data_IF_452517919005
#
_entry.id   IF_452517919005
#
_cell.length_a   1.000
_cell.length_b   1.000
_cell.length_c   1.000
_cell.angle_alpha   90.00
_cell.angle_beta   90.00
_cell.angle_gamma   90.00
#
_symmetry.space_group_name_H-M   'P 1'
#
loop_
_entity.id
_entity.type
_entity.pdbx_description
1 polymer ?
#
# COMPACT_ATOMS: atom_id res chain seq x y z
N UNK A 1 -20.10 26.21 -7.17
CA UNK A 1 -19.29 27.08 -5.66
C UNK A 1 -18.38 26.09 -5.29
N UNK A 2 -17.63 27.13 -4.48
CA UNK A 2 -16.44 26.50 -4.06
C UNK A 2 -16.43 25.66 -2.84
N UNK A 3 -15.23 24.65 -2.21
CA UNK A 3 -15.31 23.99 -1.04
C UNK A 3 -15.93 24.92 0.38
N UNK A 4 -14.89 26.05 0.58
CA UNK A 4 -15.19 27.50 1.50
C UNK A 4 -16.15 28.04 1.29
N UNK A 5 -17.23 28.42 0.32
CA UNK A 5 -18.43 28.83 -0.25
C UNK A 5 -19.86 28.07 0.35
N UNK A 6 -19.41 26.26 0.29
CA UNK A 6 -20.22 25.60 1.23
C UNK A 6 -20.65 25.22 2.19
N UNK A 7 -18.98 25.40 2.79
CA UNK A 7 -19.04 25.64 4.21
C UNK A 7 -19.50 26.78 4.75
N UNK A 8 -19.35 27.85 3.95
CA UNK A 8 -20.08 29.14 4.49
C UNK A 8 -21.41 29.48 4.36
N UNK A 9 -22.10 29.13 3.44
CA UNK A 9 -23.44 28.30 3.20
C UNK A 9 -24.05 27.56 4.25
N UNK A 10 -23.23 26.71 5.14
CA UNK A 10 -23.48 25.49 5.95
C UNK A 10 -24.17 24.53 5.47
N UNK A 11 -23.95 24.26 3.96
CA UNK A 11 -24.27 23.43 2.97
C UNK A 11 -23.18 21.74 3.32
N UNK A 12 -22.27 22.34 3.79
CA UNK A 12 -21.54 21.18 4.12
C UNK A 12 -20.51 21.38 5.93
N UNK A 13 -20.61 20.16 6.25
CA UNK A 13 -19.87 20.41 7.55
C UNK A 13 -18.11 20.53 7.35
N UNK A 14 -17.36 21.55 8.32
CA UNK A 14 -15.95 21.42 8.46
C UNK A 14 -15.19 20.50 8.51
N UNK A 15 -15.55 19.35 8.57
CA UNK A 15 -14.40 18.21 8.62
C UNK A 15 -14.00 17.81 6.96
N UNK A 16 -15.54 17.83 6.54
CA UNK A 16 -15.55 17.69 4.83
C UNK A 16 -14.42 18.43 4.21
N UNK A 17 -15.07 19.63 4.60
CA UNK A 17 -14.51 20.87 4.01
C UNK A 17 -12.71 21.00 4.04
N UNK A 18 -12.58 20.84 5.18
CA UNK A 18 -11.35 20.96 5.62
C UNK A 18 -10.64 19.80 5.04
N UNK A 19 -10.81 18.77 5.27
CA UNK A 19 -10.55 17.18 4.38
C UNK A 19 -10.14 17.54 3.12
N UNK A 20 -10.87 17.86 2.49
CA UNK A 20 -10.92 17.99 1.12
C UNK A 20 -10.10 19.50 0.83
N UNK A 21 -9.93 20.04 0.80
CA UNK A 21 -8.46 21.78 1.41
C UNK A 21 -7.19 21.26 1.56
N UNK A 22 -7.32 20.24 2.67
CA UNK A 22 -6.52 19.58 2.77
C UNK A 22 -5.39 18.54 2.08
N UNK A 23 -6.32 17.90 0.98
CA UNK A 23 -5.74 17.26 -0.11
C UNK A 23 -5.04 17.55 -1.19
N UNK A 24 -5.31 19.37 -1.34
CA UNK A 24 -5.33 19.97 -2.43
C UNK A 24 -3.55 21.15 -1.73
N UNK A 25 -4.45 22.09 -1.08
CA UNK A 25 -3.52 22.87 -0.80
C UNK A 25 -2.23 22.12 0.47
N UNK A 26 -2.55 21.31 1.05
CA UNK A 26 -1.68 19.98 1.91
C UNK A 26 -0.81 19.22 0.94
N UNK A 27 -1.28 18.20 0.83
CA UNK A 27 -0.73 16.92 0.12
C UNK A 27 -0.17 16.84 -1.31
N UNK A 28 -1.41 17.56 -2.17
CA UNK A 28 -0.85 17.79 -3.56
C UNK A 28 0.16 19.26 -3.74
N UNK A 29 0.56 20.09 -3.05
CA UNK A 29 1.36 20.76 -3.06
C UNK A 29 2.65 20.28 -2.46
N UNK A 30 3.07 19.76 -1.25
CA UNK A 30 3.82 18.99 -0.45
C UNK A 30 4.57 18.52 -1.13
N UNK A 31 3.18 17.08 -1.53
CA UNK A 31 4.32 16.28 -3.27
C UNK A 31 5.06 16.76 -4.25
N UNK A 32 4.83 17.75 -4.19
CA UNK A 32 5.19 18.69 -5.49
C UNK A 32 6.47 19.39 -5.11
N UNK A 33 6.36 20.08 -3.97
CA UNK A 33 7.33 20.37 -3.25
C UNK A 33 8.90 19.15 -3.38
N UNK A 34 8.14 17.79 -2.55
CA UNK A 34 9.45 16.76 -2.55
C UNK A 34 9.92 16.09 -3.52
N UNK A 35 9.22 16.33 -4.98
CA UNK A 35 9.57 15.93 -6.02
C UNK A 35 10.57 16.98 -6.60
N UNK A 36 10.47 18.26 -6.73
CA UNK A 36 11.47 19.22 -6.74
C UNK A 36 12.22 19.23 -6.14
N UNK A 37 12.55 19.10 -4.65
CA UNK A 37 13.65 19.16 -3.49
C UNK A 37 14.77 18.08 -4.00
N UNK A 38 14.35 17.23 -4.01
CA UNK A 38 15.26 15.80 -4.76
C UNK A 38 15.53 15.20 -5.79
N UNK A 39 14.79 15.46 -6.91
CA UNK A 39 15.10 15.33 -7.75
C UNK A 39 16.68 15.51 -8.53
N UNK A 40 17.54 15.16 -9.45
CA UNK A 40 16.80 13.68 -9.99
C UNK A 40 16.77 12.50 -9.35
N UNK A 41 18.02 12.80 -7.87
CA UNK A 41 18.47 11.76 -7.43
C UNK A 41 16.96 11.03 -6.59
N UNK A 42 15.57 11.38 -6.09
CA UNK A 42 14.86 11.02 -5.86
C UNK A 42 14.40 9.30 -6.37
N UNK A 43 14.30 9.66 -8.18
CA UNK A 43 14.14 8.41 -8.86
C UNK A 43 14.42 6.87 -8.11
N UNK A 44 15.78 7.19 -7.40
CA UNK A 44 16.89 6.14 -7.51
C UNK A 44 16.74 5.55 -6.15
N UNK A 45 15.38 5.67 -5.46
CA UNK A 45 15.68 5.78 -4.15
C UNK A 45 15.01 4.19 -4.05
N UNK A 46 15.40 3.31 -2.83
CA UNK A 46 14.96 2.32 -2.89
C UNK A 46 16.00 1.88 -1.42
N UNK A 47 15.05 2.09 -0.11
CA UNK A 47 15.56 2.06 1.28
C UNK A 47 15.14 0.90 1.68
N UNK A 48 14.85 0.15 1.03
CA UNK A 48 14.01 -1.06 1.64
C UNK A 48 14.72 -2.19 0.67
N UNK A 49 15.44 -1.97 -0.12
CA UNK A 49 16.15 -2.76 -1.07
C UNK A 49 14.55 -3.78 -1.95
N UNK A 50 14.00 -3.17 -2.35
CA UNK A 50 12.61 -4.13 -2.68
C UNK A 50 13.09 -4.64 -4.62
N UNK A 51 12.97 -5.64 -4.86
CA UNK A 51 13.02 -5.84 -5.99
C UNK A 51 12.27 -7.47 -6.88
N UNK A 52 11.21 -7.59 -5.76
CA UNK A 52 10.84 -8.58 -6.60
C UNK A 52 9.87 -8.03 -8.08
N UNK A 53 9.67 -8.55 -8.67
CA UNK A 53 9.28 -8.45 -10.41
C UNK A 53 7.54 -8.23 -9.71
N UNK A 54 7.18 -7.05 -10.31
CA UNK A 54 5.58 -6.91 -10.41
C UNK A 54 4.93 -7.81 -11.43
N UNK A 55 4.08 -8.81 -10.44
CA UNK A 55 3.25 -9.89 -10.65
C UNK A 55 1.97 -9.38 -12.21
N UNK A 56 1.80 -10.49 -13.01
CA UNK A 56 1.02 -9.75 -14.10
C UNK A 56 -0.37 -9.43 -13.61
N UNK A 57 -0.98 -10.06 -13.02
CA UNK A 57 -2.39 -9.33 -12.28
C UNK A 57 -2.70 -7.90 -11.82
N UNK A 58 -1.41 -7.32 -11.66
CA UNK A 58 -1.39 -5.61 -11.82
C UNK A 58 -1.88 -4.98 -13.29
N UNK A 59 -1.56 -5.91 -14.55
CA UNK A 59 -2.21 -5.90 -15.68
C UNK A 59 -3.46 -6.26 -16.04
N UNK A 60 -3.46 -7.49 -15.97
CA UNK A 60 -4.85 -8.45 -16.09
C UNK A 60 -6.27 -8.40 -15.13
N UNK A 61 -6.34 -7.88 -14.29
CA UNK A 61 -7.01 -8.55 -13.05
C UNK A 61 -7.12 -9.72 -12.63
N UNK A 62 -6.47 -10.46 -12.88
CA UNK A 62 -6.51 -12.11 -13.22
C UNK A 62 -6.03 -12.34 -11.73
N UNK A 63 -6.65 -12.54 -10.38
CA UNK A 63 -6.13 -12.68 -9.10
C UNK A 63 -7.18 -13.16 -8.45
N UNK A 64 -6.95 -14.64 -7.29
CA UNK A 64 -8.51 -14.85 -6.61
C UNK A 64 -8.30 -13.79 -5.17
N UNK A 65 -7.28 -12.98 -4.97
CA UNK A 65 -7.70 -11.92 -4.38
C UNK A 65 -8.36 -10.68 -4.63
N UNK A 66 -9.74 -11.01 -4.06
CA UNK A 66 -10.86 -10.34 -4.61
C UNK A 66 -10.66 -8.50 -4.80
N UNK A 67 -10.04 -8.49 -3.39
CA UNK A 67 -9.57 -6.91 -3.49
C UNK A 67 -8.80 -6.23 -4.55
N UNK A 68 -7.48 -6.88 -4.70
CA UNK A 68 -7.25 -6.85 -5.67
C UNK A 68 -7.45 -6.79 -7.24
N UNK A 69 -8.04 -7.43 -7.35
CA UNK A 69 -8.59 -7.73 -8.52
C UNK A 69 -9.65 -6.91 -9.06
N UNK A 70 -10.57 -6.33 -7.56
CA UNK A 70 -11.47 -5.00 -7.81
C UNK A 70 -10.80 -4.06 -8.21
N UNK A 71 -9.79 -3.57 -7.33
CA UNK A 71 -8.97 -2.55 -8.21
C UNK A 71 -8.21 -2.08 -8.57
N UNK A 72 -7.89 -3.16 -9.54
CA UNK A 72 -7.06 -3.67 -10.80
C UNK A 72 -8.20 -3.54 -11.56
N UNK A 73 -9.19 -4.12 -12.07
CA UNK A 73 -10.50 -4.11 -12.77
C UNK A 73 -10.65 -2.41 -13.19
N UNK A 74 -11.27 -1.80 -11.95
CA UNK A 74 -11.28 -0.24 -11.95
C UNK A 74 -11.20 0.49 -12.63
N UNK A 75 -9.17 0.24 -12.18
CA UNK A 75 -8.28 1.08 -12.37
C UNK A 75 -8.20 0.77 -14.07
N UNK A 76 -8.13 -0.60 -14.69
CA UNK A 76 -8.23 -0.62 -15.98
C UNK A 76 -9.55 -0.40 -16.77
N UNK A 77 -10.79 -0.54 -15.88
CA UNK A 77 -11.86 0.31 -17.31
C UNK A 77 -12.05 1.65 -16.96
N UNK A 78 -11.59 2.51 -15.70
CA UNK A 78 -12.01 3.82 -15.72
C UNK A 78 -10.52 4.41 -15.98
N UNK A 79 -9.57 4.05 -16.07
CA UNK A 79 -8.33 5.10 -15.58
C UNK A 79 -8.22 5.67 -14.19
N UNK A 80 -9.12 5.13 -13.46
CA UNK A 80 -9.45 5.80 -12.08
C UNK A 80 -9.21 5.10 -10.92
N UNK A 81 -9.11 4.69 -9.90
CA UNK A 81 -9.06 4.77 -8.57
C UNK A 81 -8.57 5.89 -7.47
N UNK A 82 -9.62 5.98 -5.83
CA UNK A 82 -9.56 6.48 -5.19
C UNK A 82 -8.28 6.72 -4.27
N UNK A 83 -7.53 7.63 -3.57
CA UNK A 83 -6.79 7.08 -3.04
C UNK A 83 -6.38 6.25 -1.95
N UNK A 84 -7.37 5.59 -1.01
CA UNK A 84 -7.39 4.67 -0.43
C UNK A 84 -7.24 3.22 -1.11
N UNK A 85 -7.88 2.87 -2.08
CA UNK A 85 -7.33 1.97 -3.16
C UNK A 85 -5.44 2.20 -3.65
N UNK A 86 -5.71 2.73 -4.15
CA UNK A 86 -4.31 2.95 -4.88
C UNK A 86 -2.87 2.95 -3.62
N UNK A 87 -3.33 3.38 -1.96
CA UNK A 87 -2.75 3.53 -0.40
C UNK A 87 -2.76 1.36 -0.38
N UNK A 88 -3.54 1.71 -0.08
CA UNK A 88 -4.34 0.42 0.98
C UNK A 88 -4.68 -0.87 0.31
N UNK A 89 -4.71 -1.05 -0.78
CA UNK A 89 -4.96 -2.24 -1.61
C UNK A 89 -3.54 -2.33 -2.71
N UNK A 90 -3.28 -1.91 -3.75
CA UNK A 90 -2.09 -1.97 -4.78
C UNK A 90 -0.92 -1.64 -3.68
N UNK A 91 -1.04 -0.44 -3.58
CA UNK A 91 0.04 0.06 -2.27
C UNK A 91 0.64 -0.88 -1.64
N UNK A 92 0.16 -0.86 -0.50
CA UNK A 92 0.31 -1.85 0.73
C UNK A 92 0.47 -3.36 0.02
N UNK A 93 -0.14 -3.97 -0.85
CA UNK A 93 0.49 -5.25 -1.70
C UNK A 93 1.84 -5.22 -2.03
N UNK A 94 1.88 -4.13 -3.02
CA UNK A 94 3.34 -3.83 -3.38
C UNK A 94 4.49 -3.67 -2.43
N UNK A 95 4.08 -3.08 -1.25
CA UNK A 95 5.08 -2.80 -0.25
C UNK A 95 5.58 -3.87 0.78
N UNK A 96 3.95 -4.90 0.80
CA UNK A 96 4.71 -6.05 1.91
C UNK A 96 5.19 -7.23 0.80
N UNK A 97 5.01 -7.02 -0.10
CA UNK A 97 5.56 -8.37 -1.44
C UNK A 97 7.40 -7.67 -1.46
N UNK A 98 7.07 -6.12 -1.46
CA UNK A 98 8.98 -6.14 -1.97
C UNK A 98 8.96 -5.71 -3.56
N UNK A 99 7.40 -5.71 -4.00
CA UNK A 99 7.97 -5.14 -5.57
C UNK A 99 8.78 -4.27 -5.66
N UNK A 100 9.36 -4.51 -6.79
CA UNK A 100 10.24 -3.73 -7.75
C UNK A 100 9.51 -1.72 -7.75
N UNK A 101 10.30 -1.24 -7.02
CA UNK A 101 9.94 0.38 -6.78
C UNK A 101 9.69 0.97 -8.01
N UNK A 102 10.38 1.01 -9.30
CA UNK A 102 10.60 1.43 -10.43
C UNK A 102 9.30 0.98 -11.66
N UNK A 103 9.28 -0.75 -10.94
CA UNK A 103 8.33 -1.19 -12.30
C UNK A 103 6.37 -0.78 -11.51
N UNK A 104 6.45 -0.69 -10.08
CA UNK A 104 5.30 0.22 -9.48
C UNK A 104 5.38 1.39 -9.89
N UNK A 105 6.32 2.28 -9.79
CA UNK A 105 6.33 3.75 -10.36
C UNK A 105 5.69 3.47 -11.84
N UNK A 106 6.75 3.13 -12.58
CA UNK A 106 6.24 3.08 -14.22
C UNK A 106 4.26 2.29 -13.83
N UNK A 107 3.63 1.18 -13.63
CA UNK A 107 2.94 0.82 -12.94
C UNK A 107 1.42 2.12 -13.02
N UNK A 108 1.60 2.82 -11.92
CA UNK A 108 1.09 3.82 -11.31
C UNK A 108 0.66 5.13 -12.84
N UNK A 109 1.87 5.37 -12.93
CA UNK A 109 2.39 6.37 -14.31
C UNK A 109 1.42 6.35 -15.39
N UNK A 110 1.13 4.95 -15.83
CA UNK A 110 0.52 4.28 -16.63
C UNK A 110 -0.72 4.46 -16.85
N UNK A 111 -0.79 3.71 -15.99
CA UNK A 111 -2.71 2.94 -15.22
C UNK A 111 -3.65 4.42 -14.94
N UNK A 112 -3.26 5.63 -14.28
CA UNK A 112 -3.72 6.33 -14.09
C UNK A 112 -3.89 7.63 -15.00
N UNK A 113 -5.43 8.18 -14.88
CA UNK A 113 -5.48 9.42 -16.01
C UNK A 113 -5.06 10.48 -15.51
N UNK A 114 -5.09 10.62 -14.18
CA UNK A 114 -4.13 12.04 -13.47
C UNK A 114 -2.66 11.84 -12.62
N UNK A 115 -1.83 10.73 -13.47
CA UNK A 115 -0.70 10.43 -13.24
C UNK A 115 0.36 11.73 -13.78
N UNK A 116 0.84 12.24 -13.46
CA UNK A 116 2.67 12.75 -14.07
C UNK A 116 3.15 12.54 -12.67
N UNK A 117 4.34 12.60 -13.19
CA UNK A 117 5.95 12.14 -13.07
C UNK A 117 5.95 12.94 -11.45
N UNK A 118 5.69 13.72 -11.51
CA UNK A 118 6.22 14.94 -10.15
C UNK A 118 5.01 14.79 -8.84
N UNK A 119 3.67 14.72 -9.52
CA UNK A 119 2.53 13.90 -8.29
C UNK A 119 2.49 12.47 -8.01
N UNK A 120 2.92 11.54 -9.47
CA UNK A 120 2.46 10.04 -9.27
C UNK A 120 4.39 9.42 -8.24
N UNK A 121 5.54 10.24 -8.28
CA UNK A 121 6.33 9.73 -7.79
C UNK A 121 6.83 9.49 -6.45
N UNK A 122 6.64 10.72 -5.67
CA UNK A 122 6.63 10.55 -4.32
C UNK A 122 5.37 10.57 -4.25
N UNK A 123 4.21 10.07 -4.38
CA UNK A 123 3.20 9.23 -3.76
C UNK A 123 3.62 7.83 -3.94
N UNK A 124 3.72 7.38 -5.11
CA UNK A 124 4.57 6.05 -5.37
C UNK A 124 5.60 4.98 -4.23
N UNK A 125 7.06 6.03 -4.41
CA UNK A 125 8.05 5.85 -3.77
C UNK A 125 8.23 5.83 -2.39
N UNK A 126 7.51 7.19 -1.62
CA UNK A 126 7.35 7.64 -0.88
C UNK A 126 6.42 7.04 0.54
N UNK A 127 5.22 7.51 0.36
CA UNK A 127 4.09 7.12 0.83
C UNK A 127 3.14 5.71 0.73
N UNK A 128 3.72 5.25 -0.64
CA UNK A 128 3.36 3.92 -0.93
C UNK A 128 4.61 2.76 -0.24
N UNK A 129 5.33 2.84 -0.59
CA UNK A 129 6.34 2.25 -1.31
C UNK A 129 7.48 2.48 0.17
N UNK A 130 7.87 3.71 0.85
CA UNK A 130 8.30 3.92 2.05
C UNK A 130 9.96 4.06 1.77
N UNK A 131 10.03 3.73 0.07
CA UNK A 131 11.84 3.60 -0.60
C UNK A 131 12.56 5.02 -0.21
N UNK A 132 12.00 6.32 0.21
CA UNK A 132 12.58 7.04 0.05
C UNK A 132 12.80 7.16 1.67
N UNK A 133 13.18 6.26 2.54
CA UNK A 133 13.36 5.86 4.15
C UNK A 133 12.86 6.96 4.87
N UNK A 134 11.23 7.76 4.96
CA UNK A 134 10.80 7.90 5.41
C UNK A 134 10.43 10.18 5.22
N UNK A 135 10.86 10.22 4.29
CA UNK A 135 10.53 11.93 3.55
C UNK A 135 9.26 12.26 4.02
N UNK A 136 8.54 11.12 3.10
CA UNK A 136 6.77 11.73 2.71
C UNK A 136 6.21 11.46 4.31
N UNK A 137 6.40 10.15 4.63
CA UNK A 137 5.69 9.12 5.45
C UNK A 137 6.83 8.81 6.95
N UNK A 138 6.50 8.96 8.03
CA UNK A 138 7.13 8.79 9.11
C UNK A 138 7.25 7.29 9.53
N UNK A 139 6.31 6.51 8.52
CA UNK A 139 5.89 4.67 9.04
C UNK A 139 5.41 4.67 7.66
N UNK A 140 5.68 3.28 7.57
CA UNK A 140 5.65 2.43 6.02
C UNK A 140 3.83 2.55 6.57
N UNK A 141 3.08 2.72 5.38
CA UNK A 141 1.50 2.12 5.25
C UNK A 141 1.28 0.51 5.32
N UNK A 142 1.93 -0.04 5.86
CA UNK A 142 2.09 -1.65 5.57
C UNK A 142 0.39 -2.40 6.82
N UNK A 143 -0.35 -2.94 5.89
CA UNK A 143 -1.26 -3.73 6.64
C UNK A 143 -2.02 -4.84 6.33
N UNK A 144 -2.07 -5.78 7.26
CA UNK A 144 -3.02 -7.00 7.20
C UNK A 144 -4.43 -7.04 6.44
N UNK A 145 -4.29 -8.29 5.98
CA UNK A 145 -6.09 -8.77 5.58
C UNK A 145 -7.19 -7.83 6.34
N UNK A 146 -6.67 -8.16 7.83
CA UNK A 146 -8.11 -7.22 9.13
C UNK A 146 -7.80 -6.00 8.90
N UNK A 147 -7.34 -4.83 7.87
CA UNK A 147 -7.55 -3.32 7.96
C UNK A 147 -8.48 -3.47 6.45
N UNK A 148 -7.97 -4.74 5.58
CA UNK A 148 -9.27 -4.13 4.26
C UNK A 148 -10.67 -4.44 4.95
N UNK A 149 -10.58 -6.08 5.49
CA UNK A 149 -12.02 -6.18 5.67
C UNK A 149 -12.44 -5.52 7.01
N UNK A 150 -11.72 -4.62 7.81
CA UNK A 150 -12.48 -3.38 8.77
C UNK A 150 -13.05 -2.58 7.14
N UNK A 151 -11.89 -2.00 6.60
CA UNK A 151 -12.18 -0.59 5.65
C UNK A 151 -13.38 -1.05 4.35
N UNK A 152 -13.30 -2.20 4.17
CA UNK A 152 -14.16 -2.47 2.81
C UNK A 152 -15.23 -3.93 3.30
N UNK A 153 -16.26 -4.48 1.98
CA UNK A 153 -16.86 -5.20 1.65
C UNK A 153 -16.09 -6.42 0.88
N UNK A 154 -14.79 -6.14 0.35
CA UNK A 154 -14.10 -6.96 -0.76
C UNK A 154 -14.20 -8.09 0.05
N UNK A 155 -13.75 -8.41 1.41
CA UNK A 155 -13.74 -9.83 1.94
C UNK A 155 -14.69 -10.44 1.82
N UNK A 156 -15.72 -10.15 2.02
CA UNK A 156 -17.13 -11.29 1.98
C UNK A 156 -17.25 -12.10 0.70
N UNK A 157 -16.88 -11.91 -0.42
CA UNK A 157 -16.67 -12.35 -1.70
C UNK A 157 -15.47 -12.74 -1.90
N UNK A 158 -14.79 -12.65 -1.15
CA UNK A 158 -13.09 -13.34 -1.68
C UNK A 158 -13.12 -14.84 -1.38
N UNK A 159 -12.38 -15.60 -1.94
CA UNK A 159 -11.82 -17.11 -1.48
C UNK A 159 -10.66 -17.25 -0.33
N UNK A 160 -9.98 -16.11 -0.14
CA UNK A 160 -9.17 -15.69 1.67
C UNK A 160 -9.96 -15.27 2.61
N UNK A 161 -10.24 -15.67 3.81
CA UNK A 161 -10.29 -15.45 5.20
C UNK A 161 -9.23 -14.36 5.95
N UNK A 162 -9.85 -13.43 5.86
CA UNK A 162 -8.60 -12.17 6.78
C UNK A 162 -8.59 -12.44 8.46
N UNK A 163 -9.51 -13.69 8.89
CA UNK A 163 -9.47 -13.98 9.85
C UNK A 163 -8.14 -15.25 9.71
N UNK A 164 -8.09 -15.66 8.63
CA UNK A 164 -6.77 -16.85 8.90
C UNK A 164 -5.52 -16.44 8.80
N UNK A 165 -4.63 -16.83 9.65
CA UNK A 165 -3.28 -16.19 9.78
C UNK A 165 -2.44 -17.24 8.63
N UNK A 166 -2.70 -18.78 8.73
CA UNK A 166 -1.83 -19.84 8.29
C UNK A 166 -3.02 -20.87 7.74
N UNK A 167 -2.59 -21.54 6.49
CA UNK A 167 -3.51 -22.58 6.23
C UNK A 167 -4.00 -21.80 4.03
N UNK A 168 -4.69 -23.08 3.47
CA UNK A 168 -4.82 -22.75 1.97
C UNK A 168 -5.76 -21.24 1.95
N UNK A 169 -6.87 -21.36 2.95
CA UNK A 169 -7.85 -20.22 3.09
C UNK A 169 -7.27 -18.59 3.47
N UNK A 170 -5.83 -18.77 3.93
CA UNK A 170 -5.36 -17.52 4.98
C UNK A 170 -5.13 -16.47 3.57
N UNK A 171 -5.39 -14.97 4.39
CA UNK A 171 -5.48 -13.92 2.97
C UNK A 171 -4.07 -13.65 3.22
N UNK A 172 -3.32 -13.64 1.94
CA UNK A 172 -2.04 -13.64 1.74
C UNK A 172 -1.19 -12.03 2.14
N UNK A 173 -2.07 -11.06 2.10
CA UNK A 173 -1.69 -9.69 3.36
C UNK A 173 -1.89 -10.43 4.47
N UNK A 174 -2.09 -11.33 5.28
CA UNK A 174 -1.39 -11.23 6.75
C UNK A 174 -0.05 -11.72 6.88
N UNK A 175 -0.05 -13.38 6.29
CA UNK A 175 1.55 -13.18 6.32
C UNK A 175 2.49 -12.55 6.12
N UNK A 176 1.90 -12.03 4.76
CA UNK A 176 2.89 -11.41 3.99
C UNK A 176 3.24 -9.82 4.38
N UNK A 177 2.53 -9.43 5.46
CA UNK A 177 2.57 -8.56 6.32
C UNK A 177 3.65 -8.53 7.72
N UNK A 178 3.41 -9.66 8.58
CA UNK A 178 4.24 -9.90 9.00
C UNK A 178 5.68 -10.56 8.60
N UNK A 179 5.94 -11.15 8.05
CA UNK A 179 6.93 -11.36 6.90
C UNK A 179 7.79 -9.71 6.52
N UNK A 180 7.29 -8.86 6.25
CA UNK A 180 7.68 -7.80 5.74
C UNK A 180 7.92 -6.57 6.93
N UNK A 181 7.09 -7.32 8.25
CA UNK A 181 8.30 -6.30 9.51
C UNK A 181 9.00 -6.83 10.22
N UNK A 182 9.26 -8.46 9.98
CA UNK A 182 10.27 -9.29 10.42
C UNK A 182 11.55 -8.85 9.55
N UNK A 183 11.42 -9.24 8.19
CA UNK A 183 12.54 -8.79 7.37
C UNK A 183 13.20 -7.77 7.46
N UNK A 184 12.62 -6.49 7.68
CA UNK A 184 13.09 -4.99 8.31
C UNK A 184 12.83 -4.42 9.52
N UNK A 185 13.13 -5.88 10.32
CA UNK A 185 13.56 -5.42 11.89
C UNK A 185 14.53 -4.37 12.01
N UNK A 186 15.49 -4.68 11.54
CA UNK A 186 16.58 -3.04 12.08
C UNK A 186 16.36 -2.43 11.16
N UNK A 187 15.14 -1.86 10.40
CA UNK A 187 14.89 -0.63 9.82
C UNK A 187 14.02 0.00 11.03
N UNK A 188 12.96 -0.98 11.24
CA UNK A 188 11.98 -0.47 11.80
C UNK A 188 11.77 -0.62 13.28
N UNK A 189 12.47 -1.64 14.15
CA UNK A 189 12.25 -1.36 15.15
C UNK A 189 12.33 -0.54 15.92
N UNK A 190 13.50 0.50 15.92
CA UNK A 190 14.05 1.50 16.23
C UNK A 190 12.87 2.66 16.35
N UNK A 191 11.57 2.50 15.50
CA UNK A 191 10.79 3.76 14.82
C UNK A 191 9.65 3.40 16.29
N UNK A 192 9.29 4.36 16.85
CA UNK A 192 8.46 4.83 18.35
C UNK A 192 6.91 4.11 17.69
N UNK A 193 6.42 4.87 16.42
CA UNK A 193 5.12 4.13 16.06
C UNK A 193 5.09 2.86 15.66
N UNK A 194 6.12 1.72 15.77
CA UNK A 194 6.33 0.61 15.38
C UNK A 194 5.84 -0.48 16.29
N UNK A 195 6.03 0.62 18.01
CA UNK A 195 6.43 -0.45 19.14
C UNK A 195 5.54 -1.60 19.26
N UNK A 196 4.39 -0.86 19.28
CA UNK A 196 3.43 -1.79 19.86
C UNK A 196 3.36 -3.33 18.52
N UNK A 197 3.76 -2.95 17.19
CA UNK A 197 3.47 -3.90 16.33
C UNK A 197 4.82 -5.05 16.13
N UNK A 198 6.15 -4.34 16.76
CA UNK A 198 6.93 -5.55 17.22
C UNK A 198 6.82 -6.18 18.75
N UNK A 199 6.04 -5.49 19.45
CA UNK A 199 6.01 -6.34 21.24
C UNK A 199 4.37 -7.36 20.40
N UNK A 200 3.59 -6.77 19.56
CA UNK A 200 2.70 -8.15 19.23
C UNK A 200 3.43 -9.34 18.02
N UNK A 201 4.66 -9.10 17.68
CA UNK A 201 5.32 -10.05 16.71
C UNK A 201 6.18 -10.56 17.76
N UNK A 202 6.42 -10.24 18.42
CA UNK A 202 7.74 -10.80 19.93
C UNK A 202 6.93 -11.78 21.10
N UNK A 203 5.26 -11.38 20.88
CA UNK A 203 5.03 -12.19 21.80
C UNK A 203 4.26 -13.60 20.84
N UNK A 204 3.76 -13.67 19.73
CA UNK A 204 3.80 -15.05 18.99
C UNK A 204 4.41 -15.82 18.83
N UNK A 205 6.07 -15.84 19.43
CA UNK A 205 6.96 -16.89 19.57
C UNK A 205 7.55 -17.36 18.68
N UNK A 206 8.77 -18.17 18.55
CA UNK A 206 9.49 -18.40 17.58
C UNK A 206 8.88 -19.71 16.30
N UNK A 207 8.45 -20.23 16.93
CA UNK A 207 7.70 -21.28 16.25
C UNK A 207 6.68 -20.89 15.38
N UNK A 208 5.29 -20.18 16.21
CA UNK A 208 4.21 -19.22 15.07
C UNK A 208 4.68 -18.37 14.30
N UNK A 209 6.13 -17.50 14.54
CA UNK A 209 7.11 -16.80 13.63
C UNK A 209 7.13 -17.38 11.92
N UNK A 210 7.95 -18.40 12.91
CA UNK A 210 8.11 -19.61 11.58
C UNK A 210 7.32 -19.59 10.94
N UNK A 211 6.10 -20.58 11.65
CA UNK A 211 5.39 -20.94 10.73
C UNK A 211 4.63 -19.51 9.76
N UNK A 212 4.07 -18.33 9.95
CA UNK A 212 3.73 -17.27 9.48
C UNK A 212 4.85 -17.00 8.46
N UNK A 213 6.18 -17.25 8.51
CA UNK A 213 7.52 -16.78 7.69
C UNK A 213 7.66 -17.89 6.42
N UNK A 214 6.82 -18.96 7.37
CA UNK A 214 6.69 -20.13 5.53
C UNK A 214 5.43 -20.25 4.96
N UNK A 215 4.42 -19.39 5.94
CA UNK A 215 3.27 -19.51 5.00
C UNK A 215 3.55 -18.11 3.98
N UNK A 216 4.30 -16.92 4.21
CA UNK A 216 4.56 -16.06 3.48
C UNK A 216 5.16 -16.38 2.26
N UNK A 217 6.58 -17.19 2.62
CA UNK A 217 6.88 -17.89 1.27
C UNK A 217 6.27 -18.55 0.55
N UNK A 218 5.42 -19.30 0.62
CA UNK A 218 4.43 -19.83 0.26
C UNK A 218 3.71 -18.68 -0.57
N UNK A 219 2.81 -17.92 -0.06
CA UNK A 219 2.02 -16.34 -0.91
C UNK A 219 3.15 -16.43 -1.87
N UNK A 220 4.17 -16.09 -1.58
CA UNK A 220 5.27 -15.26 -2.58
C UNK A 220 5.58 -16.06 -3.88
N UNK A 221 5.16 -17.50 -3.67
CA UNK A 221 5.78 -18.40 -4.95
C UNK A 221 4.30 -18.57 -5.24
N UNK A 222 3.37 -18.38 -5.13
CA UNK A 222 2.10 -18.44 -5.16
C UNK A 222 1.86 -17.18 -6.28
N UNK A 223 2.62 -16.14 -5.83
CA UNK A 223 2.69 -14.65 -6.70
C UNK A 223 3.30 -15.38 -8.24
N UNK A 224 4.33 -15.45 -8.05
CA UNK A 224 5.29 -15.62 -8.85
C UNK A 224 4.51 -16.42 -10.03
N UNK A 225 4.00 -18.07 -9.21
CA UNK A 225 3.36 -18.82 -10.25
C UNK A 225 1.99 -18.47 -10.61
N UNK A 226 1.45 -17.04 -10.91
CA UNK A 226 0.22 -16.12 -11.02
C UNK A 226 -0.63 -17.36 -10.39
N UNK A 227 -0.74 -17.52 -8.97
CA UNK A 227 -2.07 -18.50 -8.64
C UNK A 227 -2.39 -17.80 -7.55
N UNK A 228 -2.16 -16.42 -6.89
CA UNK A 228 -2.83 -16.15 -5.95
C UNK A 228 -4.35 -15.34 -6.10
#
# INVERSE_FOLDING_TARGET
MTTSAAYNARIAPLNAVEGFIRQILGWREYIRGVYWYFMPDYSKRNSLNATTPLPEFYWTAETKMFCMGEAIRQTRDHAYSHHIQRLMITGNFALITGLNVKQVQEWYLAVYSDAYEWVEMPNTLGMALFSDGGVVASKPYAASGKYINRMSNYCQKCVYDPEVMIGEKACPFNALYWDFLARHDDTFRGNQRMNYVYSTWDKFGQEKQKSIREQAAVSLQKMEENKL
#
